data_IF_280037912345
#
_entry.id   IF_280037912345
#
_cell.length_a   1.000
_cell.length_b   1.000
_cell.length_c   1.000
_cell.angle_alpha   90.00
_cell.angle_beta   90.00
_cell.angle_gamma   90.00
#
_symmetry.space_group_name_H-M   'P 1'
#
loop_
_entity.id
_entity.type
_entity.pdbx_description
1 polymer ?
#
# COMPACT_ATOMS: atom_id res chain seq x y z
N UNK A 1 13.40 -24.71 -21.42
CA UNK A 1 12.31 -24.39 -21.22
C UNK A 1 11.29 -24.98 -21.13
N UNK A 2 10.12 -24.81 -20.11
CA UNK A 2 9.01 -25.36 -18.90
C UNK A 2 8.82 -26.30 -19.89
N UNK A 3 8.18 -26.22 -21.20
CA UNK A 3 7.90 -27.33 -22.24
C UNK A 3 8.64 -28.49 -22.36
N UNK A 4 10.32 -28.53 -22.12
CA UNK A 4 11.34 -29.72 -22.54
C UNK A 4 11.50 -30.10 -21.38
N UNK A 5 10.99 -29.67 -19.75
CA UNK A 5 11.18 -30.41 -18.85
C UNK A 5 10.53 -31.63 -18.68
N UNK A 6 11.09 -32.85 -18.53
CA UNK A 6 10.67 -34.41 -17.81
C UNK A 6 10.25 -34.36 -16.49
N UNK A 7 10.65 -33.09 -15.17
CA UNK A 7 10.15 -32.86 -13.89
C UNK A 7 9.13 -32.60 -13.49
N UNK A 8 8.54 -31.73 -14.65
CA UNK A 8 7.69 -30.94 -14.60
C UNK A 8 6.83 -30.48 -15.64
N UNK A 9 5.09 -30.32 -15.07
CA UNK A 9 4.47 -29.47 -16.63
C UNK A 9 3.76 -28.42 -15.95
N UNK A 10 3.62 -27.15 -16.93
CA UNK A 10 2.86 -26.72 -16.65
C UNK A 10 1.46 -27.21 -17.10
N UNK A 11 0.28 -26.87 -15.71
CA UNK A 11 -1.17 -27.37 -16.52
C UNK A 11 -2.20 -25.66 -16.92
N UNK A 12 -1.91 -24.83 -15.85
CA UNK A 12 -2.33 -23.45 -16.57
C UNK A 12 -2.36 -22.89 -17.95
N UNK A 13 -3.02 -22.91 -18.74
CA UNK A 13 -2.71 -22.46 -19.98
C UNK A 13 -2.25 -21.35 -20.15
N UNK A 14 -1.11 -21.04 -21.09
CA UNK A 14 -0.38 -19.99 -21.46
C UNK A 14 -1.52 -18.73 -22.38
N UNK A 15 -2.50 -18.39 -21.46
CA UNK A 15 -3.43 -17.27 -22.34
C UNK A 15 -2.81 -15.97 -22.01
N UNK A 16 -3.06 -15.63 -22.86
CA UNK A 16 -2.73 -13.90 -23.11
C UNK A 16 -3.79 -13.12 -22.27
N UNK A 17 -4.10 -14.04 -21.63
CA UNK A 17 -5.48 -13.28 -20.03
C UNK A 17 -4.24 -14.08 -18.73
N UNK A 18 -3.57 -13.52 -18.54
CA UNK A 18 -2.71 -14.27 -17.13
C UNK A 18 -3.37 -13.51 -16.28
N UNK A 19 -4.14 -14.37 -15.46
CA UNK A 19 -4.67 -13.46 -14.59
C UNK A 19 -3.74 -14.03 -12.66
N UNK A 20 -3.04 -14.58 -13.34
CA UNK A 20 -1.69 -13.82 -11.60
C UNK A 20 -1.76 -15.52 -11.08
N UNK A 21 -1.89 -16.75 -11.83
CA UNK A 21 -1.55 -18.03 -11.23
C UNK A 21 -1.35 -18.96 -12.58
N UNK A 22 -0.25 -19.52 -12.26
CA UNK A 22 0.51 -20.23 -12.81
C UNK A 22 0.72 -22.11 -11.75
N UNK A 23 -0.31 -22.99 -12.54
CA UNK A 23 0.06 -24.09 -12.00
C UNK A 23 0.90 -25.06 -12.26
N UNK A 24 1.89 -25.61 -11.52
CA UNK A 24 2.72 -26.66 -11.93
C UNK A 24 2.59 -27.77 -11.18
N UNK A 25 2.35 -28.82 -11.88
CA UNK A 25 2.42 -30.05 -12.15
C UNK A 25 3.82 -30.91 -11.53
N UNK A 26 4.67 -31.75 -10.13
CA UNK A 26 5.59 -32.61 -10.75
C UNK A 26 4.81 -33.87 -11.31
N UNK A 27 5.79 -34.00 -12.14
CA UNK A 27 5.65 -35.63 -13.05
C UNK A 27 6.09 -36.94 -12.44
N UNK A 28 5.81 -37.74 -12.76
CA UNK A 28 6.05 -39.32 -12.39
C UNK A 28 8.04 -39.44 -12.38
N UNK A 29 8.39 -38.52 -12.72
CA UNK A 29 9.93 -38.20 -13.31
C UNK A 29 10.62 -37.65 -12.20
N UNK A 30 9.83 -36.96 -11.36
CA UNK A 30 10.23 -36.09 -10.13
C UNK A 30 10.83 -37.12 -9.01
N UNK A 31 11.88 -38.23 -8.80
CA UNK A 31 12.21 -38.87 -7.95
C UNK A 31 13.28 -38.22 -6.85
N UNK A 32 13.38 -38.93 -5.82
CA UNK A 32 14.22 -38.65 -4.33
C UNK A 32 15.49 -37.80 -4.96
N UNK A 33 16.03 -36.86 -4.52
CA UNK A 33 17.13 -36.48 -5.07
C UNK A 33 17.19 -35.22 -5.96
N UNK A 34 16.45 -34.89 -6.98
CA UNK A 34 15.64 -34.22 -8.24
C UNK A 34 15.31 -32.88 -7.66
N UNK A 35 16.58 -31.85 -8.31
CA UNK A 35 16.24 -30.76 -8.15
C UNK A 35 15.39 -29.55 -9.60
N UNK A 36 14.92 -28.71 -8.81
CA UNK A 36 14.05 -28.22 -9.89
C UNK A 36 13.93 -26.40 -10.09
N UNK A 37 14.74 -25.73 -10.49
CA UNK A 37 14.73 -24.11 -10.26
C UNK A 37 13.74 -23.52 -11.25
N UNK A 38 13.08 -22.54 -10.71
CA UNK A 38 12.08 -21.62 -10.66
C UNK A 38 12.64 -20.11 -11.01
N UNK A 39 12.64 -19.71 -12.27
CA UNK A 39 13.09 -18.12 -12.70
C UNK A 39 11.18 -17.77 -12.69
N UNK A 40 11.06 -16.27 -11.80
CA UNK A 40 9.75 -15.99 -11.83
C UNK A 40 9.99 -14.33 -11.93
N UNK A 41 9.21 -13.72 -12.83
CA UNK A 41 8.98 -12.54 -12.96
C UNK A 41 8.41 -12.34 -12.79
N UNK A 42 7.22 -10.65 -12.68
CA UNK A 42 6.91 -10.07 -12.00
C UNK A 42 5.54 -9.66 -13.38
N UNK A 43 4.59 -9.45 -13.28
CA UNK A 43 3.27 -9.36 -13.75
C UNK A 43 3.85 -8.27 -15.04
N UNK A 44 3.72 -8.31 -16.37
CA UNK A 44 3.55 -7.04 -17.42
C UNK A 44 2.89 -6.03 -17.00
N UNK A 45 1.34 -6.38 -16.53
CA UNK A 45 0.76 -5.27 -15.79
C UNK A 45 1.22 -4.26 -14.23
N UNK A 46 1.76 -5.02 -13.76
CA UNK A 46 2.51 -4.63 -12.45
C UNK A 46 3.64 -3.83 -12.80
N UNK A 47 4.49 -3.75 -13.84
CA UNK A 47 5.66 -3.16 -13.85
C UNK A 47 5.14 -1.27 -14.05
N UNK A 48 3.73 -0.93 -14.63
CA UNK A 48 3.17 0.68 -14.72
C UNK A 48 2.91 0.94 -13.40
N UNK A 49 3.07 -0.38 -12.11
CA UNK A 49 2.74 0.13 -10.35
C UNK A 49 3.91 0.41 -10.37
N UNK A 50 4.86 -0.36 -10.11
CA UNK A 50 6.20 -0.12 -9.66
C UNK A 50 7.19 0.83 -10.25
N UNK A 51 6.77 1.45 -11.64
CA UNK A 51 7.32 3.03 -11.83
C UNK A 51 6.52 3.91 -11.43
N UNK A 52 5.33 3.99 -11.16
CA UNK A 52 4.36 4.73 -10.41
C UNK A 52 5.23 4.92 -8.61
N UNK A 53 5.11 3.77 -8.38
CA UNK A 53 5.54 4.17 -6.95
C UNK A 53 7.34 4.39 -6.76
N UNK A 54 7.87 4.27 -7.79
CA UNK A 54 9.35 4.55 -8.00
C UNK A 54 9.20 5.99 -7.83
N UNK A 55 8.37 6.47 -8.86
CA UNK A 55 8.36 8.16 -9.26
C UNK A 55 7.42 9.29 -8.16
N UNK A 56 6.87 8.01 -7.60
CA UNK A 56 6.37 9.25 -6.05
C UNK A 56 7.72 8.84 -4.59
N UNK A 57 7.99 7.79 -4.59
CA UNK A 57 9.18 7.33 -3.88
C UNK A 57 10.32 9.05 -4.12
N UNK A 58 10.75 9.08 -5.29
CA UNK A 58 11.54 10.18 -5.86
C UNK A 58 10.72 11.87 -5.39
N UNK A 59 9.27 11.64 -5.63
CA UNK A 59 9.07 13.00 -5.29
C UNK A 59 9.28 14.11 -3.88
N UNK A 60 9.49 12.77 -3.25
CA UNK A 60 9.77 12.98 -2.05
C UNK A 60 11.30 13.91 -1.61
N UNK A 61 12.14 13.10 -2.43
CA UNK A 61 13.74 13.48 -2.01
C UNK A 61 13.86 14.45 -3.32
N UNK A 62 12.72 14.96 -4.10
CA UNK A 62 12.87 16.36 -4.68
C UNK A 62 12.14 17.67 -4.46
N UNK A 63 12.85 18.15 -4.28
CA UNK A 63 12.38 20.16 -3.93
C UNK A 63 11.59 20.21 -4.71
N UNK A 64 11.25 20.04 -6.02
CA UNK A 64 10.55 20.90 -7.33
C UNK A 64 9.76 20.09 -7.18
N UNK A 65 8.97 18.93 -6.45
CA UNK A 65 8.40 17.97 -6.81
C UNK A 65 7.08 18.51 -6.76
N UNK A 66 5.47 17.86 -6.67
CA UNK A 66 4.71 18.54 -6.69
C UNK A 66 3.90 17.73 -4.95
N UNK A 67 4.17 17.25 -4.45
CA UNK A 67 4.24 16.88 -3.06
C UNK A 67 5.28 18.12 -2.21
N UNK A 68 5.94 18.81 -2.61
CA UNK A 68 6.91 19.72 -2.02
C UNK A 68 6.16 21.16 -2.17
N UNK A 69 5.57 21.44 -3.39
CA UNK A 69 4.62 22.76 -3.46
C UNK A 69 3.44 22.23 -2.76
N UNK A 70 2.60 21.01 -2.47
CA UNK A 70 1.64 21.00 -1.82
C UNK A 70 1.88 21.02 -0.44
N UNK A 71 3.33 20.74 0.50
CA UNK A 71 3.52 20.96 1.66
C UNK A 71 3.81 22.24 2.22
N UNK A 72 4.52 23.23 0.87
CA UNK A 72 4.89 24.56 1.05
C UNK A 72 3.44 25.80 1.55
N UNK A 73 2.11 25.09 0.74
CA UNK A 73 1.07 25.92 0.82
C UNK A 73 0.60 25.74 1.83
N UNK A 74 0.83 24.67 3.07
CA UNK A 74 0.11 24.53 3.88
C UNK A 74 0.59 25.27 5.12
N UNK A 75 -0.10 26.42 6.04
CA UNK A 75 0.03 26.46 7.35
C UNK A 75 0.65 25.60 8.46
N UNK A 76 1.11 25.83 9.97
CA UNK A 76 0.97 24.85 11.17
C UNK A 76 -0.26 24.36 11.50
N UNK A 77 -1.03 25.32 11.02
CA UNK A 77 -2.34 24.17 11.91
C UNK A 77 -3.34 23.47 10.30
N UNK A 78 -2.96 23.53 9.59
CA UNK A 78 -2.59 22.45 8.65
C UNK A 78 -2.42 21.31 8.47
N UNK A 79 -1.02 21.31 9.13
CA UNK A 79 0.35 20.42 9.36
C UNK A 79 -0.08 19.34 10.47
N UNK A 80 -0.50 20.17 11.39
CA UNK A 80 -1.19 19.50 12.72
C UNK A 80 -2.57 18.59 13.08
N UNK A 81 -3.08 19.75 11.68
CA UNK A 81 -4.45 18.11 11.18
C UNK A 81 -3.69 17.14 10.30
N UNK A 82 -2.63 17.41 9.14
CA UNK A 82 -2.34 16.21 8.47
C UNK A 82 -1.86 15.16 9.21
N UNK A 83 -1.06 15.41 10.53
CA UNK A 83 -0.26 15.01 11.24
C UNK A 83 -1.00 14.44 12.44
N UNK A 84 -1.27 14.90 13.44
CA UNK A 84 -1.63 14.62 14.04
C UNK A 84 -3.51 14.89 14.64
N UNK A 85 -3.95 15.42 15.44
CA UNK A 85 -5.44 15.13 15.92
C UNK A 85 -5.43 14.06 16.96
N UNK A 86 -5.84 14.33 18.02
CA UNK A 86 -6.57 13.26 19.07
C UNK A 86 -8.39 13.02 18.54
N UNK A 87 -8.74 12.00 18.66
CA UNK A 87 -9.85 11.40 19.15
C UNK A 87 -11.04 12.92 19.00
N UNK A 88 -10.40 13.45 20.27
CA UNK A 88 -11.58 14.48 21.01
C UNK A 88 -11.39 15.37 20.24
N UNK A 89 -10.13 15.99 19.90
CA UNK A 89 -10.02 16.96 19.08
C UNK A 89 -10.74 16.85 17.53
N UNK A 90 -10.92 16.00 16.95
CA UNK A 90 -11.42 15.48 15.52
C UNK A 90 -13.02 15.65 15.83
N UNK A 91 -13.18 15.33 16.78
CA UNK A 91 -14.59 14.78 17.07
C UNK A 91 -15.56 16.15 17.20
N UNK A 92 -14.40 16.89 17.88
CA UNK A 92 -15.07 18.38 18.07
C UNK A 92 -15.43 19.60 17.08
N UNK A 93 -14.70 19.30 15.67
CA UNK A 93 -15.01 19.84 14.85
C UNK A 93 -16.28 19.36 14.21
N UNK A 94 -17.53 18.48 15.09
CA UNK A 94 -18.82 18.04 14.94
C UNK A 94 -18.48 17.79 13.07
N UNK A 95 -17.78 16.94 12.63
CA UNK A 95 -18.04 16.18 11.20
C UNK A 95 -18.43 14.96 11.30
N UNK A 96 -18.24 14.10 12.41
CA UNK A 96 -18.54 12.88 12.64
C UNK A 96 -17.36 11.72 12.10
N UNK A 97 -16.10 12.59 12.22
CA UNK A 97 -15.06 11.61 11.96
C UNK A 97 -14.54 11.23 13.26
N UNK A 98 -14.01 10.47 13.73
CA UNK A 98 -13.34 9.55 14.76
C UNK A 98 -11.89 9.04 14.42
N UNK A 99 -11.49 8.20 15.20
CA UNK A 99 -10.32 7.90 15.19
C UNK A 99 -10.30 6.58 14.26
N UNK A 100 -9.13 6.43 13.61
CA UNK A 100 -9.40 5.15 12.92
C UNK A 100 -8.89 3.52 13.37
N UNK A 101 -9.34 2.49 13.40
CA UNK A 101 -9.72 1.15 14.23
C UNK A 101 -9.06 0.85 13.33
N UNK A 102 -7.69 -0.18 13.60
CA UNK A 102 -6.94 -1.11 12.81
C UNK A 102 -7.56 -2.72 13.54
N UNK A 103 -8.39 -3.46 12.28
CA UNK A 103 -8.77 -4.79 12.77
C UNK A 103 -8.03 -5.50 13.82
N UNK A 104 -8.37 -6.28 14.46
CA UNK A 104 -7.37 -6.99 14.96
C UNK A 104 -5.84 -5.98 16.31
N UNK A 105 -6.12 -4.94 16.47
CA UNK A 105 -5.23 -4.11 16.49
C UNK A 105 -5.49 -3.28 17.86
N UNK A 106 -6.28 -2.18 17.13
CA UNK A 106 -6.59 -1.06 18.09
C UNK A 106 -7.08 0.08 17.40
N UNK A 107 -7.26 1.25 17.88
CA UNK A 107 -7.51 2.39 17.66
C UNK A 107 -5.99 3.20 17.51
N UNK A 108 -5.64 3.67 16.55
CA UNK A 108 -4.72 4.88 16.17
C UNK A 108 -4.15 5.84 17.74
N UNK A 109 -3.13 6.55 17.92
CA UNK A 109 -3.30 7.70 19.34
C UNK A 109 -3.40 8.53 18.07
N UNK A 110 -3.64 8.69 16.93
CA UNK A 110 -3.57 10.11 16.31
C UNK A 110 -4.65 10.03 14.54
N UNK A 111 -5.41 10.63 14.74
CA UNK A 111 -6.37 10.79 13.55
C UNK A 111 -5.27 11.01 12.40
N UNK A 112 -4.45 11.52 12.56
CA UNK A 112 -3.42 11.69 11.30
C UNK A 112 -1.89 10.89 10.93
N UNK A 113 -1.54 10.93 10.30
CA UNK A 113 -0.46 10.23 9.55
C UNK A 113 0.18 9.78 10.40
N UNK A 114 0.83 10.67 11.93
CA UNK A 114 1.58 10.71 12.94
C UNK A 114 1.21 9.22 13.37
N UNK A 115 0.17 8.90 13.41
CA UNK A 115 -0.49 7.89 14.15
C UNK A 115 -0.29 6.74 14.12
N UNK A 116 0.48 6.45 12.45
CA UNK A 116 0.74 5.32 12.18
C UNK A 116 2.40 4.97 12.36
N UNK A 117 3.11 6.06 12.61
CA UNK A 117 4.52 6.00 12.48
C UNK A 117 5.09 5.20 13.09
N UNK A 118 4.80 5.15 14.65
CA UNK A 118 5.52 4.34 15.73
C UNK A 118 4.86 2.87 15.38
N UNK A 119 3.94 2.53 14.89
CA UNK A 119 3.45 0.79 14.10
C UNK A 119 4.30 0.57 12.92
N UNK A 120 4.63 1.58 12.01
CA UNK A 120 5.07 1.38 11.04
C UNK A 120 6.46 1.01 11.73
N UNK A 121 7.56 2.01 12.29
CA UNK A 121 8.92 2.00 12.67
C UNK A 121 8.77 0.29 13.17
N UNK A 122 7.98 -0.35 14.07
CA UNK A 122 7.95 -1.03 14.59
C UNK A 122 8.09 -2.64 13.10
N UNK A 123 7.09 -2.15 12.29
CA UNK A 123 7.26 -3.20 11.41
C UNK A 123 7.93 -3.53 10.44
N UNK A 124 9.10 -2.07 10.06
CA UNK A 124 9.74 -2.25 9.69
C UNK A 124 11.44 -2.77 10.30
N UNK A 125 11.72 -2.54 11.41
CA UNK A 125 12.17 -2.86 12.57
C UNK A 125 12.60 -4.42 12.25
N UNK A 126 11.28 -5.18 12.42
CA UNK A 126 11.67 -6.69 12.80
C UNK A 126 10.75 -7.12 11.16
N UNK A 127 10.33 -6.73 10.59
CA UNK A 127 10.28 -7.25 8.84
C UNK A 127 8.39 -7.98 9.38
N UNK A 128 7.92 -7.26 10.39
CA UNK A 128 6.67 -8.02 10.60
C UNK A 128 5.37 -8.05 9.73
N UNK A 129 5.66 -8.38 8.35
CA UNK A 129 4.61 -8.44 7.40
C UNK A 129 3.22 -9.38 8.09
N UNK A 130 3.34 -9.46 8.79
CA UNK A 130 2.01 -10.41 9.57
C UNK A 130 1.16 -9.90 10.15
N UNK A 131 1.49 -8.54 10.19
CA UNK A 131 1.39 -7.44 11.78
C UNK A 131 -0.23 -6.93 10.98
N UNK A 132 -1.33 -6.72 11.93
CA UNK A 132 -2.59 -6.69 11.36
C UNK A 132 -2.61 -5.53 10.58
N UNK A 133 -2.10 -4.25 10.72
CA UNK A 133 -2.28 -3.11 10.13
C UNK A 133 -1.48 -3.50 8.58
N UNK A 134 -0.57 -4.34 8.56
CA UNK A 134 -0.08 -5.04 7.14
C UNK A 134 -1.21 -5.81 6.46
N UNK A 135 -2.02 -6.54 7.20
CA UNK A 135 -2.95 -7.37 6.74
C UNK A 135 -4.29 -6.50 6.52
N UNK A 136 -4.83 -5.17 7.33
CA UNK A 136 -5.82 -4.12 6.48
C UNK A 136 -5.00 -3.97 5.39
N UNK A 137 -3.98 -3.05 5.34
CA UNK A 137 -3.36 -2.77 4.35
C UNK A 137 -3.63 -3.62 2.80
N UNK A 138 -3.08 -5.07 3.03
CA UNK A 138 -3.54 -6.07 1.94
C UNK A 138 -4.91 -6.26 1.65
N UNK A 139 -5.91 -6.48 2.77
CA UNK A 139 -7.32 -6.87 2.32
C UNK A 139 -8.38 -5.49 1.62
N UNK A 140 -7.53 -4.00 2.46
CA UNK A 140 -8.35 -3.28 1.88
C UNK A 140 -7.88 -1.86 1.69
N UNK A 141 -8.70 -0.66 1.11
CA UNK A 141 -8.24 0.44 1.10
C UNK A 141 -8.49 1.72 1.97
N UNK A 142 -9.24 0.98 3.09
CA UNK A 142 -9.95 1.63 4.10
C UNK A 142 -9.24 2.56 4.53
N UNK A 143 -8.00 2.21 5.30
CA UNK A 143 -7.24 3.15 5.74
C UNK A 143 -6.82 4.29 5.04
N UNK A 144 -6.11 4.28 3.74
CA UNK A 144 -6.15 5.54 3.17
C UNK A 144 -7.38 6.37 2.45
N UNK A 145 -8.90 5.57 2.59
CA UNK A 145 -9.51 6.59 2.33
C UNK A 145 -10.40 6.85 3.95
N UNK A 146 -10.18 6.93 4.75
CA UNK A 146 -10.50 7.49 5.78
C UNK A 146 -9.02 8.47 6.13
N UNK A 147 -8.17 8.66 5.89
CA UNK A 147 -7.26 9.64 6.12
C UNK A 147 -7.20 10.52 4.83
N UNK A 148 -7.97 10.10 3.45
CA UNK A 148 -8.01 11.17 2.30
C UNK A 148 -9.47 11.74 2.96
N UNK A 149 -10.12 11.30 3.41
CA UNK A 149 -11.97 11.41 3.41
C UNK A 149 -11.77 12.65 4.73
N UNK A 150 -11.33 12.24 6.02
CA UNK A 150 -10.73 13.50 7.08
C UNK A 150 -10.40 14.96 6.31
N UNK A 151 -9.25 14.45 5.46
CA UNK A 151 -8.92 15.58 4.40
C UNK A 151 -9.55 16.22 3.93
N UNK A 152 -10.15 16.15 3.18
CA UNK A 152 -11.61 16.31 2.11
C UNK A 152 -12.31 17.66 2.88
N UNK A 153 -12.58 17.12 4.11
CA UNK A 153 -13.69 18.26 5.06
C UNK A 153 -13.40 19.46 4.97
N UNK A 154 -11.76 19.69 4.78
CA UNK A 154 -11.27 21.18 5.15
C UNK A 154 -10.73 21.42 3.74
N UNK A 155 -10.86 23.13 3.22
CA UNK A 155 -10.22 23.52 2.26
C UNK A 155 -8.93 23.44 1.73
N UNK A 156 -8.21 24.32 2.87
CA UNK A 156 -6.40 23.90 2.86
C UNK A 156 -5.83 22.80 2.89
N UNK A 157 -6.60 21.25 3.58
CA UNK A 157 -5.90 19.96 3.55
C UNK A 157 -6.36 19.34 1.86
N UNK A 158 -7.08 19.87 0.97
CA UNK A 158 -7.65 19.27 -0.70
C UNK A 158 -6.67 19.18 -0.91
N UNK A 159 -5.75 19.57 -0.98
CA UNK A 159 -4.37 19.03 -2.08
C UNK A 159 -3.51 17.81 -1.53
N UNK A 160 -3.64 18.26 -0.15
CA UNK A 160 -2.83 16.64 0.54
C UNK A 160 -4.36 15.42 0.35
N UNK A 161 -5.61 15.58 0.26
CA UNK A 161 -6.57 14.71 0.28
C UNK A 161 -6.41 13.96 -1.59
N UNK A 162 -5.92 15.03 -2.56
CA UNK A 162 -6.17 14.43 -4.03
C UNK A 162 -4.67 13.71 -4.01
N UNK A 163 -3.26 14.08 -3.66
CA UNK A 163 -2.39 13.20 -3.24
C UNK A 163 -2.83 11.92 -2.69
N UNK A 164 -2.94 11.46 -1.29
CA UNK A 164 -3.25 10.52 -0.80
C UNK A 164 -4.47 9.53 -1.60
N UNK A 165 -5.49 10.18 -1.89
CA UNK A 165 -6.24 9.87 -3.19
C UNK A 165 -5.47 9.55 -3.86
N UNK A 166 -4.54 9.80 -4.74
CA UNK A 166 -3.63 9.37 -5.94
C UNK A 166 -2.90 7.83 -5.52
N UNK A 167 -2.13 8.05 -4.50
CA UNK A 167 -1.49 7.16 -3.95
C UNK A 167 -2.50 5.58 -3.84
N UNK A 168 -3.77 5.71 -3.37
CA UNK A 168 -4.60 4.54 -3.18
C UNK A 168 -5.47 4.45 -4.43
N UNK A 169 -5.14 4.89 -5.80
CA UNK A 169 -5.61 4.31 -6.95
C UNK A 169 -3.95 2.96 -7.33
N UNK A 170 -3.09 3.57 -7.20
CA UNK A 170 -1.95 2.76 -7.62
C UNK A 170 -2.01 1.48 -6.95
N UNK A 171 -2.59 0.99 -5.65
CA UNK A 171 -3.05 -0.32 -5.27
C UNK A 171 -4.44 -0.59 -5.88
N UNK A 172 -5.15 -0.04 -6.74
CA UNK A 172 -5.99 -0.84 -7.18
C UNK A 172 -6.13 -0.83 -8.89
N UNK A 173 -4.40 -0.97 -9.04
CA UNK A 173 -4.18 -1.24 -10.60
C UNK A 173 -3.64 -2.73 -10.66
N UNK A 174 -4.08 -3.25 -9.23
CA UNK A 174 -3.37 -4.60 -9.51
C UNK A 174 -4.55 -5.92 -9.67
#
# INVERSE_FOLDING_TARGET
PIEQSQLIRLTSLNDREYNGFRTIEFTENFRPGSIVIFQVSVLPRIHQTLINIEQIINQFSNPSSQFNKIIQDLTLIDLERVLYRSSVEEQSDGKGVDVYTIPDYGQLVYCGLHGLIPILEKIRQSNQLKHPLVNNLKQGNWLMEYISNRLKIHPNTKQVFYFILFLSKIKKSN
#
